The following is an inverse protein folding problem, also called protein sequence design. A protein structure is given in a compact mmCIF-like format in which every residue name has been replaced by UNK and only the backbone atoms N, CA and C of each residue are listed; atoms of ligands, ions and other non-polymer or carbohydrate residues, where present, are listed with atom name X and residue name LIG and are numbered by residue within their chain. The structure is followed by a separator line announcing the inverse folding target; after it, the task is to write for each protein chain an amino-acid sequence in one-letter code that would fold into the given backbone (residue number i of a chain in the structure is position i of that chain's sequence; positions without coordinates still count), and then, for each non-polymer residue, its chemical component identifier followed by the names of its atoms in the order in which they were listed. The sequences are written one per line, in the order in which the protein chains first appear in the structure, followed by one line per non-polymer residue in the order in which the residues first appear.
data_IF_877259233911
#
_entry.id   IF_877259233911
#
_cell.length_a   1.000
_cell.length_b   1.000
_cell.length_c   1.000
_cell.angle_alpha   90.00
_cell.angle_beta   90.00
_cell.angle_gamma   90.00
#
_symmetry.space_group_name_H-M   'P 1'
#
loop_
_entity.id
_entity.type
_entity.pdbx_description
1 polymer ?
#
# COMPACT_ATOMS: atom_id res chain seq x y z
N UNK A 1 9.96 2.40 -3.46
CA UNK A 1 11.03 1.56 -3.61
C UNK A 1 11.62 0.36 -3.89
N UNK A 2 13.32 0.27 -3.59
CA UNK A 2 13.45 -0.89 -4.12
C UNK A 2 12.66 -2.07 -3.42
N UNK A 3 11.88 -2.19 -2.46
CA UNK A 3 11.33 -3.25 -1.60
C UNK A 3 9.78 -3.19 -2.12
N UNK A 4 9.28 -2.86 -3.27
CA UNK A 4 7.94 -3.06 -3.19
C UNK A 4 7.79 -4.35 -3.43
N UNK A 5 6.64 -4.91 -3.72
CA UNK A 5 5.94 -5.60 -4.48
C UNK A 5 6.35 -5.64 -6.50
N UNK A 6 6.49 -7.02 -6.59
CA UNK A 6 6.65 -6.78 -8.27
C UNK A 6 5.81 -6.49 -8.88
N UNK A 7 4.23 -6.02 -8.63
CA UNK A 7 3.51 -5.71 -9.26
C UNK A 7 3.54 -3.74 -9.33
N UNK A 8 4.09 -3.61 -8.31
CA UNK A 8 4.35 -1.77 -8.09
C UNK A 8 5.52 -1.76 -9.22
N UNK A 9 6.54 -2.69 -9.03
CA UNK A 9 7.81 -2.19 -9.76
C UNK A 9 7.53 -2.50 -11.12
N UNK A 10 7.01 -3.28 -11.65
CA UNK A 10 6.54 -3.73 -12.91
C UNK A 10 5.30 -2.67 -13.53
N UNK A 11 4.80 -1.55 -12.85
CA UNK A 11 3.83 -0.95 -13.28
C UNK A 11 4.11 0.02 -14.31
N UNK A 12 5.82 0.49 -14.28
CA UNK A 12 5.72 1.97 -15.19
C UNK A 12 7.24 0.92 -15.79
N UNK A 13 7.69 1.67 -16.74
CA UNK A 13 8.49 1.30 -17.52
C UNK A 13 10.16 2.48 -17.12
N UNK A 14 10.25 3.20 -16.71
CA UNK A 14 11.12 4.41 -15.84
C UNK A 14 10.95 4.77 -14.40
N UNK A 15 10.96 3.73 -13.61
CA UNK A 15 10.87 3.82 -12.28
C UNK A 15 12.47 4.55 -11.73
N UNK A 16 12.67 5.12 -10.62
CA UNK A 16 13.86 5.73 -9.66
C UNK A 16 13.43 4.37 -8.54
N UNK A 17 14.49 3.61 -7.88
CA UNK A 17 14.45 3.21 -7.25
C UNK A 17 14.79 3.98 -5.59
N UNK A 18 13.90 4.11 -4.83
CA UNK A 18 14.20 4.86 -3.22
C UNK A 18 14.91 3.53 -2.47
N UNK A 19 16.20 3.90 -2.11
CA UNK A 19 17.09 2.78 -1.77
C UNK A 19 16.30 2.26 -0.27
N UNK A 20 16.94 1.56 0.74
CA UNK A 20 16.32 1.18 2.05
C UNK A 20 17.33 0.81 2.54
N UNK A 21 17.20 1.18 4.19
CA UNK A 21 18.63 0.87 4.94
C UNK A 21 18.61 -0.60 5.66
N UNK A 22 19.28 -0.97 6.34
CA UNK A 22 19.87 -2.18 7.01
C UNK A 22 18.91 -2.99 7.60
N UNK A 23 18.21 -2.20 8.00
CA UNK A 23 16.65 -2.78 8.45
C UNK A 23 15.28 -3.23 7.49
N UNK A 24 15.66 -2.80 6.05
CA UNK A 24 14.65 -2.58 4.98
C UNK A 24 13.77 -1.28 5.40
N UNK A 25 14.29 -0.28 5.92
CA UNK A 25 13.16 0.66 6.21
C UNK A 25 13.73 1.97 5.00
N UNK A 26 12.80 2.32 4.31
CA UNK A 26 13.11 3.53 2.96
C UNK A 26 14.18 5.04 4.09
N UNK A 27 15.38 5.24 2.99
CA UNK A 27 16.12 6.49 3.09
C UNK A 27 15.37 7.66 2.88
N UNK A 28 14.58 8.16 4.02
CA UNK A 28 13.75 9.60 3.68
C UNK A 28 14.52 10.84 3.08
N UNK A 29 15.94 10.72 3.88
CA UNK A 29 16.92 11.81 3.33
C UNK A 29 17.23 11.61 1.72
N UNK A 30 17.07 10.72 1.31
CA UNK A 30 17.66 10.24 -0.49
C UNK A 30 16.55 10.81 -0.85
N UNK A 31 15.43 10.29 -0.94
CA UNK A 31 13.88 10.15 -0.88
C UNK A 31 13.82 12.33 -1.21
N UNK A 32 13.99 13.02 -0.03
CA UNK A 32 14.52 14.35 0.16
C UNK A 32 14.69 15.04 -1.10
N UNK A 33 16.21 14.14 -1.02
CA UNK A 33 17.16 15.22 -2.19
C UNK A 33 16.66 14.72 -3.55
N UNK A 34 16.34 13.66 -3.76
CA UNK A 34 15.49 13.13 -5.29
C UNK A 34 14.27 14.32 -5.59
N UNK A 35 13.77 14.93 -4.67
CA UNK A 35 12.51 15.68 -4.70
C UNK A 35 12.94 17.32 -5.06
N UNK A 36 13.96 17.40 -4.31
CA UNK A 36 14.03 18.85 -4.55
C UNK A 36 15.23 18.62 -6.13
N UNK A 37 15.68 18.01 -6.76
CA UNK A 37 16.27 17.92 -7.84
C UNK A 37 15.11 17.54 -9.28
N UNK A 38 13.98 17.26 -9.32
CA UNK A 38 13.24 16.73 -9.71
C UNK A 38 12.40 17.85 -10.43
N UNK A 39 12.50 17.84 -11.64
CA UNK A 39 12.04 19.43 -12.69
C UNK A 39 10.50 18.32 -13.19
N UNK A 40 9.46 18.54 -12.50
CA UNK A 40 7.95 18.11 -13.44
C UNK A 40 7.24 17.34 -12.45
N UNK A 41 6.35 16.72 -12.79
CA UNK A 41 5.73 16.28 -11.79
C UNK A 41 5.79 14.77 -11.24
N UNK A 42 5.80 14.29 -10.04
CA UNK A 42 6.24 12.96 -9.72
C UNK A 42 5.20 12.04 -9.23
N UNK A 43 4.75 10.83 -9.16
CA UNK A 43 4.24 9.98 -8.05
C UNK A 43 5.50 9.09 -7.40
N UNK A 44 5.36 9.55 -5.81
CA UNK A 44 5.90 8.64 -4.83
C UNK A 44 4.88 7.32 -4.66
N UNK A 45 5.56 5.78 -4.92
CA UNK A 45 4.98 4.98 -4.71
C UNK A 45 5.90 4.43 -3.28
N UNK A 46 5.03 4.08 -2.25
CA UNK A 46 6.04 2.91 -1.27
C UNK A 46 4.71 2.19 -0.38
N UNK A 47 5.37 0.95 -0.27
CA UNK A 47 4.53 -0.07 0.25
C UNK A 47 4.37 0.74 2.10
N UNK A 48 3.43 0.02 2.36
CA UNK A 48 3.03 0.43 3.61
C UNK A 48 3.29 -0.88 5.12
N UNK A 49 3.47 -1.82 4.46
CA UNK A 49 4.17 -3.43 5.02
C UNK A 49 5.02 -4.01 4.38
N UNK A 50 6.24 -4.56 4.53
CA UNK A 50 6.64 -5.16 3.36
C UNK A 50 6.12 -7.09 3.84
N UNK A 51 5.57 -7.33 2.32
CA UNK A 51 5.09 -8.82 2.30
C UNK A 51 6.37 -9.98 2.72
N UNK A 52 7.44 -9.69 2.59
CA UNK A 52 8.30 -10.47 3.08
C UNK A 52 9.14 -10.37 4.15
N UNK A 53 9.49 -9.19 4.51
CA UNK A 53 10.40 -8.94 5.80
C UNK A 53 9.42 -8.35 6.92
N UNK A 54 8.22 -8.05 6.74
CA UNK A 54 7.20 -7.41 7.82
C UNK A 54 7.58 -5.80 8.17
N UNK A 55 8.48 -5.44 7.76
CA UNK A 55 8.50 -4.47 7.93
C UNK A 55 7.90 -2.68 7.30
N UNK A 56 7.55 -2.04 8.34
CA UNK A 56 6.83 -1.21 8.31
C UNK A 56 7.35 -0.15 7.79
N UNK A 57 7.00 0.56 6.51
CA UNK A 57 7.32 1.86 6.35
C UNK A 57 7.13 3.21 6.97
N UNK A 58 7.70 4.64 6.80
CA UNK A 58 7.23 5.26 7.64
C UNK A 58 6.09 6.28 6.35
N UNK A 59 5.50 5.67 5.65
CA UNK A 59 4.53 6.16 4.68
C UNK A 59 4.17 7.42 5.14
N UNK A 60 3.19 7.83 6.68
CA UNK A 60 2.75 9.57 6.93
C UNK A 60 3.91 10.45 6.55
N UNK A 61 5.12 10.44 7.09
CA UNK A 61 6.25 11.27 7.06
C UNK A 61 6.97 11.52 5.72
N UNK A 62 6.94 10.13 4.94
CA UNK A 62 7.11 10.38 3.61
C UNK A 62 5.95 10.83 2.47
N UNK A 63 4.59 11.03 2.93
CA UNK A 63 3.31 11.45 2.08
C UNK A 63 3.82 13.30 2.41
N UNK A 64 4.30 13.20 3.64
CA UNK A 64 4.51 15.12 3.84
C UNK A 64 5.59 15.86 2.94
N UNK A 65 6.36 14.62 3.26
CA UNK A 65 8.00 15.21 2.14
C UNK A 65 7.10 15.43 1.09
N UNK A 66 6.51 14.38 0.36
CA UNK A 66 5.85 14.42 -1.03
C UNK A 66 5.61 15.31 -1.58
N UNK A 67 4.06 15.77 -0.21
CA UNK A 67 3.08 16.74 -0.50
C UNK A 67 4.21 18.19 -0.86
N UNK A 68 5.10 18.39 0.31
CA UNK A 68 5.59 19.19 0.29
C UNK A 68 6.43 20.15 -0.98
N UNK A 69 6.80 18.67 -1.61
CA UNK A 69 7.26 18.49 -2.93
C UNK A 69 6.24 19.03 -4.37
N UNK A 70 4.97 18.67 -3.94
CA UNK A 70 4.02 18.66 -5.10
C UNK A 70 4.00 17.51 -5.79
N UNK A 71 4.89 16.77 -4.89
CA UNK A 71 4.60 15.48 -5.70
C UNK A 71 3.42 14.38 -5.47
N UNK A 72 2.54 13.84 -5.80
CA UNK A 72 1.69 12.26 -5.04
C UNK A 72 2.09 11.44 -4.87
N UNK A 73 1.35 11.13 -3.92
CA UNK A 73 1.72 9.64 -2.73
C UNK A 73 0.92 8.69 -3.22
N UNK A 74 1.19 7.35 -3.12
CA UNK A 74 0.62 5.81 -3.40
C UNK A 74 1.24 5.57 -2.42
N UNK A 75 0.18 4.54 -1.54
CA UNK A 75 0.83 3.22 -0.45
C UNK A 75 -0.10 1.95 -1.07
N UNK A 76 1.63 1.28 -1.22
CA UNK A 76 0.29 -0.52 -1.22
C UNK A 76 0.08 -0.32 0.56
N UNK A 77 -0.80 -1.02 0.53
CA UNK A 77 -1.36 -1.03 1.48
C UNK A 77 -1.97 -2.88 1.98
N UNK A 78 -1.37 -3.54 0.81
CA UNK A 78 -2.05 -4.68 0.51
C UNK A 78 -1.76 -5.89 2.17
N UNK A 79 -0.37 -5.42 2.30
CA UNK A 79 -0.26 -6.24 3.38
C UNK A 79 -0.75 -5.77 4.78
N UNK A 80 -0.25 -4.33 4.59
CA UNK A 80 -1.28 -3.74 6.25
C UNK A 80 -2.46 -3.59 6.78
N UNK A 81 -3.43 -3.69 5.43
CA UNK A 81 -4.50 -3.82 5.51
C UNK A 81 -5.51 -5.25 6.95
N UNK A 82 -6.17 -5.20 7.84
CA UNK A 82 -6.73 -6.05 8.70
C UNK A 82 -5.53 -6.49 9.88
N UNK A 83 -4.35 -5.91 9.71
CA UNK A 83 -3.04 -6.40 10.60
C UNK A 83 -2.59 -5.55 11.24
N UNK A 84 -2.28 -4.06 10.78
CA UNK A 84 -2.15 -2.69 11.82
C UNK A 84 -3.32 -1.46 10.92
N UNK A 85 -3.39 -0.63 11.63
CA UNK A 85 -4.37 0.33 11.00
C UNK A 85 -3.53 1.12 10.13
N UNK A 86 -4.89 1.58 9.06
CA UNK A 86 -4.65 1.72 7.79
C UNK A 86 -5.40 2.88 7.80
N UNK A 87 -5.35 4.24 8.02
CA UNK A 87 -6.10 5.45 8.15
C UNK A 87 -5.48 6.65 7.27
N UNK A 88 -6.46 6.90 6.34
CA UNK A 88 -6.12 7.55 5.14
C UNK A 88 -5.54 9.13 5.45
N UNK A 89 -6.19 9.52 6.63
CA UNK A 89 -6.11 10.75 7.14
C UNK A 89 -4.75 11.14 7.52
N UNK A 90 -4.67 9.97 8.51
CA UNK A 90 -3.21 10.19 8.97
C UNK A 90 -2.49 9.96 8.55
N UNK A 91 -2.14 8.84 7.13
CA UNK A 91 -1.27 8.38 6.34
C UNK A 91 -0.82 9.60 5.38
N UNK A 92 -2.10 10.39 5.43
CA UNK A 92 -1.84 11.70 4.40
C UNK A 92 -1.85 11.30 2.77
N UNK A 93 -2.11 10.27 2.49
CA UNK A 93 -1.76 9.71 0.87
C UNK A 93 -3.01 9.88 -0.31
N UNK A 94 -2.35 10.04 -1.31
CA UNK A 94 -3.55 10.20 -2.61
C UNK A 94 -4.00 9.25 -3.19
N UNK A 95 -3.50 7.65 -2.73
CA UNK A 95 -3.78 6.19 -3.44
C UNK A 95 -3.52 5.75 -2.33
N UNK A 96 -4.36 4.79 -2.01
CA UNK A 96 -4.20 3.10 -1.66
C UNK A 96 -4.15 2.42 -2.01
N UNK A 97 -3.59 1.13 -2.10
CA UNK A 97 -3.79 -0.32 -2.70
C UNK A 97 -4.04 -1.32 -1.82
N UNK A 98 -5.41 -1.62 -2.18
CA UNK A 98 -5.70 -2.74 -1.73
C UNK A 98 -6.30 -4.33 -2.55
N UNK A 99 -6.29 -5.26 -1.28
CA UNK A 99 -6.40 -6.57 -2.20
C UNK A 99 -7.63 -7.63 -1.43
N UNK A 100 -8.85 -8.26 -1.77
CA UNK A 100 -9.53 -8.86 -0.67
C UNK A 100 -8.95 -10.41 -0.41
N UNK A 101 -8.33 -11.11 -0.79
CA UNK A 101 -7.79 -11.88 -0.89
C UNK A 101 -6.76 -12.18 0.07
N UNK A 102 -6.52 -10.72 0.67
CA UNK A 102 -5.20 -10.59 2.01
C UNK A 102 -6.18 -10.67 2.67
N UNK A 103 -6.79 -10.00 3.18
CA UNK A 103 -7.80 -9.58 4.38
C UNK A 103 -9.28 -10.89 4.57
N UNK A 104 -9.00 -11.89 3.48
CA UNK A 104 -10.10 -13.20 4.12
C UNK A 104 -11.02 -12.89 2.98
N UNK A 105 -10.73 -12.51 2.33
CA UNK A 105 -11.67 -12.12 1.09
C UNK A 105 -11.94 -13.34 -0.24
N UNK A 106 -12.75 -12.53 -1.29
CA UNK A 106 -12.28 -13.19 -2.57
C UNK A 106 -11.39 -12.83 -3.31
N UNK A 107 -10.46 -13.75 -3.52
CA UNK A 107 -9.64 -13.75 -4.83
C UNK A 107 -10.13 -13.08 -6.59
N UNK A 108 -9.08 -11.67 -6.76
CA UNK A 108 -9.87 -11.60 -8.01
C UNK A 108 -10.47 -10.16 -8.07
N UNK A 109 -10.34 -9.38 -6.56
CA UNK A 109 -11.06 -8.63 -7.10
C UNK A 109 -9.86 -7.64 -5.77
N UNK A 110 -9.91 -6.40 -6.41
CA UNK A 110 -8.95 -5.60 -5.08
C UNK A 110 -9.66 -3.91 -5.40
N UNK A 111 -9.28 -3.00 -4.47
CA UNK A 111 -9.46 -1.34 -4.87
C UNK A 111 -8.29 -0.54 -4.95
N UNK A 112 -8.74 0.60 -5.75
CA UNK A 112 -7.61 1.62 -5.57
C UNK A 112 -8.11 2.60 -4.52
N UNK A 113 -8.53 3.32 -3.53
CA UNK A 113 -9.06 3.91 -2.79
C UNK A 113 -8.10 5.85 -2.79
N UNK A 114 -8.71 6.48 -3.59
CA UNK A 114 -8.07 7.75 -3.89
C UNK A 114 -8.91 9.15 -4.02
N UNK A 115 -8.36 9.95 -3.84
CA UNK A 115 -8.75 11.51 -3.73
C UNK A 115 -9.23 11.95 -5.06
N UNK A 116 -11.07 11.73 -5.14
CA UNK A 116 -12.03 11.89 -6.39
C UNK A 116 -11.33 13.27 -7.20
N UNK A 117 -10.68 14.11 -6.72
CA UNK A 117 -10.27 15.30 -7.27
C UNK A 117 -9.03 14.79 -8.27
N UNK A 118 -8.20 14.32 -8.06
CA UNK A 118 -7.16 13.57 -8.89
C UNK A 118 -7.72 13.38 -10.21
N UNK A 119 -7.08 13.74 -11.32
CA UNK A 119 -7.26 13.65 -12.36
C UNK A 119 -6.36 12.02 -12.78
N UNK A 120 -7.37 10.89 -13.04
CA UNK A 120 -6.58 9.15 -13.43
C UNK A 120 -7.32 8.90 -15.11
N UNK A 121 -6.50 9.02 -15.63
CA UNK A 121 -6.72 8.38 -16.91
C UNK A 121 -7.05 6.82 -16.82
N UNK A 122 -8.02 6.23 -16.73
CA UNK A 122 -8.73 4.93 -17.56
C UNK A 122 -7.50 4.12 -18.29
N UNK A 123 -6.90 2.91 -18.04
CA UNK A 123 -5.76 1.92 -18.51
C UNK A 123 -7.24 1.05 -19.38
N UNK A 124 -7.98 1.01 -18.72
CA UNK A 124 -9.32 0.23 -19.52
C UNK A 124 -10.52 0.86 -19.95
N UNK A 125 -10.60 1.69 -21.38
CA UNK A 125 -11.93 2.17 -21.40
C UNK A 125 -12.81 2.02 -22.34
N UNK A 126 -13.97 2.01 -22.43
CA UNK A 126 -15.40 1.42 -22.79
C UNK A 126 -16.18 1.76 -22.06
N UNK A 127 -16.99 1.44 -21.44
CA UNK A 127 -18.17 2.02 -20.61
C UNK A 127 -17.94 2.82 -19.32
N UNK A 128 -18.96 3.12 -19.11
CA UNK A 128 -18.86 4.91 -17.52
C UNK A 128 -18.55 3.89 -16.20
N UNK A 129 -18.44 2.28 -16.22
CA UNK A 129 -18.08 1.52 -15.20
C UNK A 129 -16.92 2.34 -14.21
N UNK A 130 -16.82 2.31 -12.65
CA UNK A 130 -16.05 2.89 -11.54
C UNK A 130 -15.67 4.75 -11.84
N UNK A 131 -16.90 4.98 -12.29
CA UNK A 131 -16.77 6.45 -12.65
C UNK A 131 -16.20 7.04 -13.87
N UNK A 132 -16.09 6.20 -15.02
CA UNK A 132 -15.28 6.08 -16.27
C UNK A 132 -13.56 5.98 -16.05
N UNK A 133 -13.76 5.37 -14.31
CA UNK A 133 -12.05 5.03 -14.23
C UNK A 133 -11.78 4.03 -14.38
N UNK A 134 -12.45 2.96 -14.79
CA UNK A 134 -12.07 1.17 -15.08
C UNK A 134 -13.32 1.05 -16.15
N UNK A 135 -13.29 0.77 -17.35
CA UNK A 135 -14.06 -0.04 -17.85
C UNK A 135 -14.37 -1.44 -17.97
N UNK A 136 -16.05 -2.04 -18.08
CA UNK A 136 -15.71 -3.56 -17.64
C UNK A 136 -16.88 -3.70 -16.94
N UNK A 137 -17.78 -4.66 -16.78
CA UNK A 137 -18.81 -4.48 -15.95
C UNK A 137 -17.97 -5.36 -15.08
N UNK A 138 -19.19 -4.52 -13.70
CA UNK A 138 -18.28 -4.80 -12.35
C UNK A 138 -18.44 -6.25 -11.67
N UNK A 139 -17.68 -6.87 -11.06
CA UNK A 139 -17.60 -8.10 -10.51
C UNK A 139 -18.36 -8.27 -8.69
N UNK A 140 -19.72 -7.86 -9.10
CA UNK A 140 -20.61 -7.57 -7.78
C UNK A 140 -20.79 -8.25 -6.88
N UNK A 141 -20.46 -9.70 -7.26
CA UNK A 141 -20.20 -10.94 -5.76
C UNK A 141 -18.74 -10.52 -5.54
N UNK A 142 -18.10 -10.54 -6.28
CA UNK A 142 -16.20 -9.86 -5.73
C UNK A 142 -16.21 -8.57 -4.55
N UNK A 143 -17.01 -7.88 -4.97
CA UNK A 143 -17.03 -6.43 -4.40
C UNK A 143 -18.01 -6.15 -3.34
N UNK A 144 -18.85 -7.29 -2.91
CA UNK A 144 -19.68 -7.62 -1.58
C UNK A 144 -18.61 -8.35 -0.97
N UNK A 145 -18.28 -9.49 -1.28
CA UNK A 145 -17.42 -10.10 -0.59
C UNK A 145 -16.19 -9.44 -0.28
N UNK A 146 -15.35 -8.51 -1.10
CA UNK A 146 -14.04 -8.08 -0.33
C UNK A 146 -15.08 -6.69 0.66
N UNK A 147 -16.07 -6.07 0.58
CA UNK A 147 -16.90 -5.23 1.74
C UNK A 147 -16.94 -6.22 3.02
N UNK A 148 -17.46 -7.22 2.83
CA UNK A 148 -17.59 -8.42 3.60
C UNK A 148 -16.27 -8.42 4.74
N UNK A 149 -15.11 -8.51 3.98
CA UNK A 149 -13.86 -8.94 4.51
C UNK A 149 -13.31 -7.52 5.11
N UNK A 150 -13.24 -6.71 4.41
CA UNK A 150 -12.86 -5.33 4.88
C UNK A 150 -13.57 -4.93 6.24
N UNK A 151 -14.61 -5.31 6.52
CA UNK A 151 -15.83 -5.07 7.58
C UNK A 151 -15.13 -5.41 9.04
N UNK A 152 -14.98 -6.97 8.69
CA UNK A 152 -14.17 -7.99 9.26
C UNK A 152 -12.89 -7.86 9.60
N UNK A 153 -12.45 -7.45 8.82
CA UNK A 153 -10.82 -7.19 9.22
C UNK A 153 -10.75 -6.23 10.19
N UNK A 154 -11.70 -5.01 10.21
CA UNK A 154 -11.17 -3.55 11.15
C UNK A 154 -12.13 -4.26 12.22
N UNK A 155 -13.09 -5.22 12.18
CA UNK A 155 -13.20 -5.58 13.94
C UNK A 155 -12.83 -6.39 14.10
N UNK A 156 -11.55 -6.85 13.92
CA UNK A 156 -10.86 -7.91 13.90
C UNK A 156 -9.12 -6.99 14.69
N UNK A 157 -9.08 -5.77 13.90
CA UNK A 157 -7.56 -5.19 13.85
C UNK A 157 -7.17 -5.36 15.85
N UNK A 158 -7.23 -5.60 16.39
CA UNK A 158 -6.83 -5.69 17.78
C UNK A 158 -6.42 -7.03 18.25
N UNK A 159 -6.60 -8.31 17.69
CA UNK A 159 -6.51 -9.31 17.33
C UNK A 159 -4.97 -9.34 16.28
N UNK A 160 -4.18 -8.64 15.96
CA UNK A 160 -2.90 -8.72 15.94
C UNK A 160 -1.95 -8.41 16.57
N UNK A 161 -2.06 -8.44 17.80
CA UNK A 161 -1.29 -8.19 18.77
C UNK A 161 -1.22 -9.82 19.59
N UNK A 162 -1.99 -10.05 19.38
CA UNK A 162 -2.65 -12.13 20.02
C UNK A 162 -1.41 -12.53 19.02
N UNK A 163 -1.18 -12.82 17.53
CA UNK A 163 -0.54 -12.93 16.53
C UNK A 163 0.75 -12.48 16.89
N UNK A 164 1.28 -11.65 16.83
CA UNK A 164 2.46 -10.92 17.52
C UNK A 164 2.81 -11.62 18.88
N UNK A 165 2.30 -11.90 19.73
CA UNK A 165 2.99 -12.87 21.35
C UNK A 165 3.19 -14.19 20.28
N UNK A 166 2.41 -14.79 19.59
CA UNK A 166 2.63 -16.27 19.24
C UNK A 166 3.84 -16.27 18.24
N UNK A 167 4.10 -15.20 17.25
CA UNK A 167 5.23 -14.73 16.69
C UNK A 167 6.67 -14.97 17.76
N UNK A 168 6.19 -14.07 18.49
CA UNK A 168 7.87 -13.51 19.42
C UNK A 168 7.89 -14.89 20.15
N UNK A 169 7.01 -15.77 20.85
CA UNK A 169 6.98 -17.05 21.47
C UNK A 169 8.10 -18.06 20.27
N UNK A 170 7.29 -18.16 18.98
CA UNK A 170 8.27 -18.89 18.03
C UNK A 170 9.65 -18.84 18.27
N UNK A 171 9.73 -17.19 17.80
CA UNK A 171 10.93 -17.23 17.47
C UNK A 171 11.84 -17.25 19.16
N UNK A 172 11.55 -16.79 19.68
CA UNK A 172 12.19 -17.45 21.01
C UNK A 172 12.60 -18.91 20.89
N UNK A 173 11.73 -19.71 21.26
CA UNK A 173 12.04 -21.31 20.87
C UNK A 173 13.00 -21.78 19.72
N UNK A 174 13.08 -20.85 18.33
CA UNK A 174 13.75 -21.25 17.67
C UNK A 174 15.36 -20.76 17.45
N UNK A 175 15.53 -19.73 18.60
CA UNK A 175 16.54 -19.31 18.65
C UNK A 175 17.03 -20.04 19.81
N UNK A 176 16.75 -21.01 20.67
CA UNK A 176 17.25 -22.25 21.60
C UNK A 176 17.66 -23.02 20.86
N UNK A 177 17.23 -23.16 19.40
CA UNK A 177 17.49 -24.21 19.22
C UNK A 177 18.87 -24.65 17.59
N UNK A 178 18.90 -23.26 17.57
CA UNK A 178 19.84 -22.49 16.51
C UNK A 178 21.15 -22.00 16.71
#
# INVERSE_FOLDING_TARGET
SEVEHYSVLAAADNIELLPVDGDGVIDVAVLKSRLEDLDGPALVSVMLANNETGVIEPAAEISRIAKEHGALIHTDAIQAAGKIKVDWVELGVDFISLSAHKIGGPQGIGALVMNEDIPLTSLIRGGGQERSRRAGTENVPGIVGFGAAAKLAAENLGKANEIGILRDHLELRVKEIA
#
